data_IF_106375676181
#
_entry.id   IF_106375676181
#
_cell.length_a   1.000
_cell.length_b   1.000
_cell.length_c   1.000
_cell.angle_alpha   90.00
_cell.angle_beta   90.00
_cell.angle_gamma   90.00
#
_symmetry.space_group_name_H-M   'P 1'
#
loop_
_entity.id
_entity.type
_entity.pdbx_description
1 polymer ?
#
# COMPACT_ATOMS: atom_id res chain seq x y z
N UNK A 1 2.68 21.85 3.10
CA UNK A 1 2.33 20.32 3.43
C UNK A 1 1.57 19.97 1.96
N UNK A 2 2.27 18.98 1.59
CA UNK A 2 1.11 18.11 0.36
C UNK A 2 0.01 17.49 1.27
N UNK A 3 -1.37 17.37 0.55
CA UNK A 3 -2.60 17.15 1.39
C UNK A 3 -2.65 15.80 1.41
N UNK A 4 -2.14 15.14 2.74
CA UNK A 4 -2.36 13.83 3.21
C UNK A 4 -3.52 13.28 3.50
N UNK A 5 -4.51 12.71 2.17
CA UNK A 5 -5.71 12.43 2.31
C UNK A 5 -5.25 11.33 3.48
N UNK A 6 -6.45 11.13 4.64
CA UNK A 6 -6.27 10.32 5.66
C UNK A 6 -6.85 9.24 5.44
N UNK A 7 -7.35 9.13 4.50
CA UNK A 7 -7.83 7.88 4.08
C UNK A 7 -6.81 6.77 3.28
N UNK A 8 -6.18 7.41 2.88
CA UNK A 8 -4.81 6.47 2.28
C UNK A 8 -3.43 6.11 3.68
N UNK A 9 -3.91 7.03 4.21
CA UNK A 9 -3.02 6.57 5.42
C UNK A 9 -3.89 5.76 5.90
N UNK A 10 -4.91 5.50 6.28
CA UNK A 10 -5.12 4.40 6.86
C UNK A 10 -5.26 3.42 6.30
N UNK A 11 -5.52 3.48 5.01
CA UNK A 11 -5.50 2.04 4.04
C UNK A 11 -4.28 1.56 4.35
N UNK A 12 -2.95 2.22 4.08
CA UNK A 12 -1.35 1.93 4.18
C UNK A 12 -1.36 1.68 5.18
N UNK A 13 -1.73 2.17 6.72
CA UNK A 13 -1.37 1.25 7.82
C UNK A 13 -1.82 0.16 8.32
N UNK A 14 -3.52 -0.40 7.59
CA UNK A 14 -3.94 -1.37 7.88
C UNK A 14 -2.85 -2.82 6.89
N UNK A 15 -2.42 -2.09 5.68
CA UNK A 15 -1.17 -3.16 5.10
C UNK A 15 -0.50 -2.98 5.91
N UNK A 16 -0.26 -2.46 6.33
CA UNK A 16 1.17 -2.83 7.24
C UNK A 16 1.34 -3.52 8.70
N UNK A 17 0.00 -3.65 9.64
CA UNK A 17 0.03 -4.01 10.08
C UNK A 17 -0.45 -5.27 9.93
N UNK A 18 -0.99 -5.94 8.76
CA UNK A 18 -1.38 -6.83 8.35
C UNK A 18 -0.39 -8.12 7.95
N UNK A 19 0.77 -6.94 7.68
CA UNK A 19 2.37 -7.71 7.22
C UNK A 19 2.68 -7.93 8.94
N UNK A 20 2.94 -6.94 9.76
CA UNK A 20 3.73 -6.88 10.87
C UNK A 20 2.99 -8.36 11.50
N UNK A 21 1.78 -8.54 11.71
CA UNK A 21 0.79 -9.82 12.44
C UNK A 21 1.36 -10.87 11.84
N UNK A 22 1.85 -11.21 10.41
CA UNK A 22 1.90 -12.00 9.79
C UNK A 22 3.54 -12.65 10.68
N UNK A 23 4.24 -11.77 10.48
CA UNK A 23 5.50 -11.83 11.16
C UNK A 23 5.67 -12.45 12.27
N UNK A 24 4.89 -11.90 13.43
CA UNK A 24 4.67 -11.82 15.16
C UNK A 24 4.53 -13.40 14.81
N UNK A 25 3.42 -13.61 14.00
CA UNK A 25 3.08 -15.05 14.11
C UNK A 25 4.12 -16.02 13.74
N UNK A 26 5.36 -15.71 13.03
CA UNK A 26 6.36 -16.85 12.26
C UNK A 26 5.38 -17.62 11.18
N UNK A 27 4.61 -16.70 10.58
CA UNK A 27 3.87 -17.45 9.49
C UNK A 27 4.47 -16.64 8.06
N UNK A 28 5.25 -17.44 7.55
CA UNK A 28 6.46 -16.60 6.07
C UNK A 28 5.25 -17.00 4.53
N UNK A 29 4.46 -17.33 4.95
CA UNK A 29 3.33 -17.37 3.61
C UNK A 29 2.51 -16.13 3.51
N UNK A 30 1.62 -15.90 4.60
CA UNK A 30 0.86 -15.02 4.37
C UNK A 30 1.46 -13.65 5.51
N UNK A 31 2.99 -13.68 5.28
CA UNK A 31 4.01 -12.26 5.26
C UNK A 31 3.60 -12.12 3.84
N UNK A 32 4.49 -12.98 3.29
CA UNK A 32 4.55 -13.28 1.66
C UNK A 32 3.43 -12.35 1.00
N UNK A 33 1.81 -13.21 1.35
CA UNK A 33 0.90 -12.82 0.44
C UNK A 33 0.50 -11.12 0.63
N UNK A 34 0.81 -10.68 2.02
CA UNK A 34 0.25 -9.90 2.62
C UNK A 34 1.23 -8.64 2.03
N UNK A 35 2.53 -8.94 1.57
CA UNK A 35 3.19 -7.95 1.39
C UNK A 35 3.38 -7.77 -0.11
N UNK A 36 3.17 -9.13 -1.17
CA UNK A 36 2.60 -9.25 -2.54
C UNK A 36 1.15 -7.94 -2.75
N UNK A 37 0.14 -8.33 -1.70
CA UNK A 37 -1.05 -7.28 -2.09
C UNK A 37 -0.34 -5.75 -1.90
N UNK A 38 0.11 -5.77 -0.65
CA UNK A 38 1.01 -4.11 -0.48
C UNK A 38 1.33 -3.60 -1.59
N UNK A 39 2.17 -4.62 -2.24
CA UNK A 39 3.08 -3.85 -3.73
C UNK A 39 2.28 -3.80 -4.92
N UNK A 40 1.34 -4.21 -4.83
CA UNK A 40 0.10 -4.36 -6.00
C UNK A 40 -0.75 -3.31 -5.85
N UNK A 41 -0.97 -2.42 -4.71
CA UNK A 41 -1.80 -1.52 -3.94
C UNK A 41 -0.62 -0.23 -4.58
N UNK A 42 0.34 -0.18 -3.61
CA UNK A 42 1.40 0.73 -4.31
C UNK A 42 1.76 0.83 -5.76
N UNK A 43 1.61 -0.24 -6.24
CA UNK A 43 1.64 0.13 -8.14
C UNK A 43 0.63 1.15 -8.67
N UNK A 44 -0.45 0.36 -8.12
CA UNK A 44 -1.78 1.01 -8.69
C UNK A 44 -1.83 2.82 -8.20
N UNK A 45 -1.49 2.52 -6.84
CA UNK A 45 -1.18 4.71 -6.64
C UNK A 45 -0.49 5.12 -7.71
N UNK A 46 1.07 4.37 -8.02
CA UNK A 46 1.54 5.02 -8.92
C UNK A 46 0.90 4.91 -9.83
N UNK A 47 0.89 4.53 -10.67
CA UNK A 47 0.24 4.15 -11.95
C UNK A 47 -1.20 5.43 -11.86
N UNK A 48 -2.11 5.78 -10.90
CA UNK A 48 -3.01 6.74 -11.00
C UNK A 48 -2.37 7.67 -11.26
N UNK A 49 -1.32 8.58 -10.47
CA UNK A 49 -0.42 9.47 -9.93
C UNK A 49 0.13 9.74 -11.40
N UNK A 50 0.62 8.63 -11.89
CA UNK A 50 1.43 9.10 -13.64
C UNK A 50 0.40 9.88 -14.23
N UNK A 51 -0.78 8.65 -14.36
CA UNK A 51 -1.70 9.20 -15.08
C UNK A 51 -2.21 10.30 -15.25
N UNK A 52 -2.50 11.10 -13.99
CA UNK A 52 -3.20 12.15 -13.07
C UNK A 52 -2.33 13.27 -13.73
N UNK A 53 -1.23 13.12 -13.54
CA UNK A 53 0.19 14.27 -14.25
C UNK A 53 -0.02 13.73 -15.95
N UNK A 54 -0.44 13.34 -16.55
CA UNK A 54 -0.48 13.01 -18.07
C UNK A 54 -1.47 13.71 -18.39
N UNK A 55 -2.37 13.41 -18.26
CA UNK A 55 -3.77 14.87 -18.12
C UNK A 55 -3.66 16.11 -18.00
N UNK A 56 -2.52 16.29 -16.80
CA UNK A 56 -1.91 17.81 -16.48
C UNK A 56 -1.24 18.54 -17.08
N UNK A 57 -0.68 18.17 -18.07
CA UNK A 57 0.38 18.44 -19.35
C UNK A 57 -0.38 18.82 -20.33
#
# INVERSE_FOLDING_TARGET
AAPTCPKRIAHRDGEHRLIAEAISQRDPEAAEAAMRAHLLSVQRQIMERSNAGAFAA
#
